data_IF_062859556067
#
_entry.id   IF_062859556067
#
_cell.length_a   1.000
_cell.length_b   1.000
_cell.length_c   1.000
_cell.angle_alpha   90.00
_cell.angle_beta   90.00
_cell.angle_gamma   90.00
#
_symmetry.space_group_name_H-M   'P 1'
#
loop_
_entity.id
_entity.type
_entity.pdbx_description
1 polymer ?
#
# COMPACT_ATOMS: atom_id res chain seq x y z
N UNK A 1 -12.19 15.48 32.68
CA UNK A 1 -11.02 15.80 33.63
C UNK A 1 -11.36 14.86 34.92
N UNK A 2 -10.64 14.04 35.09
CA UNK A 2 -10.59 13.64 36.51
C UNK A 2 -8.88 13.21 36.77
N UNK A 3 -8.32 13.55 38.09
CA UNK A 3 -6.91 13.49 37.87
C UNK A 3 -6.86 12.60 39.30
N UNK A 4 -5.77 11.82 39.05
CA UNK A 4 -5.49 10.80 39.92
C UNK A 4 -4.02 11.63 40.47
N UNK A 5 -3.98 11.96 41.46
CA UNK A 5 -2.34 12.06 42.47
C UNK A 5 -2.17 11.25 43.40
N UNK A 6 -0.79 10.85 42.94
CA UNK A 6 0.24 9.80 44.04
C UNK A 6 -0.03 9.19 45.19
N UNK A 7 0.88 8.35 45.15
CA UNK A 7 1.80 7.58 46.71
C UNK A 7 3.16 7.47 45.88
N UNK A 8 4.08 7.92 46.65
CA UNK A 8 5.34 7.87 46.57
C UNK A 8 5.67 6.66 47.13
N UNK A 9 7.41 5.78 46.75
CA UNK A 9 8.19 5.30 47.66
C UNK A 9 9.40 5.93 47.70
N UNK A 10 9.92 6.28 47.89
CA UNK A 10 11.48 6.44 47.89
C UNK A 10 12.34 5.21 48.37
N UNK A 11 13.86 5.03 47.44
CA UNK A 11 14.33 4.05 47.55
C UNK A 11 15.78 4.55 46.92
N UNK A 12 16.88 5.16 47.91
CA UNK A 12 18.08 5.77 46.78
C UNK A 12 19.20 4.44 47.93
N UNK A 13 19.84 3.97 46.70
CA UNK A 13 21.19 3.89 47.52
C UNK A 13 22.11 4.01 46.28
N UNK A 14 23.15 4.49 46.22
CA UNK A 14 24.22 4.75 45.17
C UNK A 14 25.54 3.81 45.17
N UNK A 15 26.07 3.70 44.47
CA UNK A 15 27.73 3.57 44.20
C UNK A 15 28.29 3.03 42.54
N UNK A 16 28.23 4.12 41.89
CA UNK A 16 29.38 4.33 41.54
C UNK A 16 30.77 3.64 40.83
N UNK A 17 31.26 3.95 39.85
CA UNK A 17 32.24 3.04 39.15
C UNK A 17 32.38 3.20 37.76
N UNK A 18 32.90 5.14 37.45
CA UNK A 18 33.39 5.20 35.90
C UNK A 18 34.80 4.70 36.05
N UNK A 19 35.45 3.62 35.26
CA UNK A 19 37.24 3.45 34.99
C UNK A 19 37.42 3.97 33.65
N UNK A 20 38.23 4.78 33.51
CA UNK A 20 39.44 5.32 32.47
C UNK A 20 39.94 5.37 32.95
N UNK A 21 41.13 4.60 31.87
CA UNK A 21 42.42 5.05 31.38
C UNK A 21 43.11 4.07 30.27
N UNK A 22 43.20 5.82 29.52
CA UNK A 22 44.55 6.34 29.22
C UNK A 22 45.26 5.49 28.25
N UNK A 23 45.83 6.32 27.27
CA UNK A 23 46.77 6.64 26.45
C UNK A 23 48.00 5.53 26.11
N UNK A 24 48.47 6.04 24.44
CA UNK A 24 49.56 6.22 24.44
C UNK A 24 49.98 4.54 23.75
N UNK A 25 49.87 4.11 22.21
CA UNK A 25 50.65 4.60 21.05
C UNK A 25 52.36 4.42 20.89
N UNK A 26 52.61 3.55 20.08
CA UNK A 26 53.82 3.63 19.65
C UNK A 26 54.00 2.21 18.48
N UNK A 27 53.88 2.76 17.19
CA UNK A 27 54.95 2.15 15.88
C UNK A 27 55.24 0.66 15.93
N UNK A 28 55.40 -0.01 14.37
CA UNK A 28 55.07 0.40 13.25
C UNK A 28 55.55 -0.89 12.41
N UNK A 29 54.29 -1.39 11.21
CA UNK A 29 55.32 -2.04 10.10
C UNK A 29 54.16 -2.16 9.29
N UNK A 30 54.40 -1.46 7.99
CA UNK A 30 54.35 -1.37 6.22
C UNK A 30 53.20 -2.28 5.82
N UNK A 31 52.56 -1.79 4.93
CA UNK A 31 51.97 -1.95 3.99
C UNK A 31 51.30 -3.24 2.86
N UNK A 32 50.95 -3.36 2.10
CA UNK A 32 49.80 -2.75 1.35
C UNK A 32 48.56 -2.84 0.84
N UNK A 33 47.53 -2.85 0.94
CA UNK A 33 46.10 -2.75 -0.65
C UNK A 33 45.62 -3.62 -0.32
N UNK A 34 44.06 -3.66 0.05
CA UNK A 34 43.09 -4.07 -0.78
C UNK A 34 42.40 -3.22 -0.49
N UNK A 35 41.18 -2.77 -1.77
CA UNK A 35 40.20 -2.21 -1.54
C UNK A 35 38.93 -2.56 -1.09
N UNK A 36 37.65 -1.03 -0.61
CA UNK A 36 36.51 -1.72 0.12
C UNK A 36 36.10 -2.54 -0.73
N UNK A 37 35.21 -3.74 0.05
CA UNK A 37 34.21 -4.10 -0.99
C UNK A 37 33.39 -3.30 -1.26
N UNK A 38 32.59 -3.61 -3.01
CA UNK A 38 32.07 -2.81 -3.92
C UNK A 38 30.45 -2.90 -3.03
N UNK A 39 29.69 -1.88 -2.70
CA UNK A 39 28.70 -1.50 -3.96
C UNK A 39 27.43 -2.43 -3.79
N UNK A 40 26.72 -2.04 -2.98
CA UNK A 40 25.51 -3.06 -2.87
C UNK A 40 24.51 -1.59 -4.09
N UNK A 41 24.64 -2.28 -5.18
CA UNK A 41 23.59 -2.26 -6.68
C UNK A 41 21.95 -1.90 -5.96
N UNK A 42 21.50 -1.22 -5.57
CA UNK A 42 20.14 -0.88 -5.47
C UNK A 42 20.11 -0.97 -6.96
N UNK A 43 19.40 -2.10 -7.17
CA UNK A 43 18.89 -2.45 -8.31
C UNK A 43 17.62 -1.15 -8.17
N UNK A 44 17.34 -0.52 -9.26
CA UNK A 44 15.95 0.47 -10.03
C UNK A 44 14.80 -0.62 -9.67
N UNK A 45 13.85 0.09 -9.17
CA UNK A 45 12.43 -0.76 -8.88
C UNK A 45 11.92 -1.28 -10.12
N UNK A 46 11.54 -2.64 -10.72
CA UNK A 46 11.15 -3.13 -11.78
C UNK A 46 10.23 -1.84 -12.76
N UNK A 47 10.73 -1.52 -13.71
CA UNK A 47 9.57 -0.70 -14.21
C UNK A 47 7.93 -1.61 -14.38
N UNK A 48 7.25 -0.76 -14.05
CA UNK A 48 5.64 -1.82 -13.73
C UNK A 48 5.46 -2.72 -14.82
N UNK A 49 5.15 -3.84 -14.19
CA UNK A 49 5.00 -4.52 -15.71
C UNK A 49 3.39 -3.62 -16.57
N UNK A 50 3.30 -4.11 -17.83
CA UNK A 50 2.01 -3.59 -18.25
C UNK A 50 0.91 -4.47 -17.81
N UNK A 51 -0.24 -3.96 -17.23
CA UNK A 51 -1.28 -4.98 -17.18
C UNK A 51 -1.96 -5.68 -18.13
N UNK A 52 -2.31 -7.33 -18.05
CA UNK A 52 -2.92 -8.13 -19.26
C UNK A 52 -4.09 -6.90 -19.97
N UNK A 53 -4.27 -7.30 -20.84
CA UNK A 53 -4.57 -6.58 -22.20
C UNK A 53 -6.38 -6.50 -21.64
N UNK A 54 -7.12 -5.44 -22.01
CA UNK A 54 -8.41 -5.71 -21.75
C UNK A 54 -8.99 -5.96 -23.11
N UNK A 55 -9.97 -7.18 -23.18
CA UNK A 55 -10.70 -7.53 -24.45
C UNK A 55 -11.87 -8.21 -24.55
N UNK A 56 -12.89 -7.18 -25.24
CA UNK A 56 -14.33 -7.56 -25.38
C UNK A 56 -14.30 -8.93 -25.72
N UNK A 57 -15.19 -9.83 -24.78
CA UNK A 57 -16.09 -9.25 -23.73
C UNK A 57 -15.41 -9.41 -23.05
N UNK A 58 -15.04 -8.54 -21.89
CA UNK A 58 -13.90 -8.56 -20.44
C UNK A 58 -15.06 -8.78 -19.43
N UNK A 59 -15.88 -9.79 -19.25
CA UNK A 59 -16.74 -10.43 -18.04
C UNK A 59 -15.74 -10.50 -16.60
N UNK A 60 -16.50 -10.65 -15.53
CA UNK A 60 -16.12 -11.11 -14.59
C UNK A 60 -14.90 -12.14 -14.06
N UNK A 61 -15.05 -13.01 -14.71
CA UNK A 61 -14.33 -14.65 -14.80
C UNK A 61 -13.43 -14.38 -15.46
N UNK A 62 -12.78 -13.08 -16.74
CA UNK A 62 -12.05 -12.79 -17.37
C UNK A 62 -11.48 -12.19 -16.89
N UNK A 63 -11.96 -11.25 -15.95
CA UNK A 63 -10.85 -9.97 -15.37
C UNK A 63 -10.70 -10.41 -14.10
N UNK A 64 -10.80 -11.48 -13.55
CA UNK A 64 -10.47 -12.58 -11.76
C UNK A 64 -9.25 -13.58 -12.59
N UNK A 65 -9.55 -13.69 -13.69
CA UNK A 65 -8.50 -14.44 -14.40
C UNK A 65 -7.15 -13.97 -15.04
N UNK A 66 -7.57 -12.72 -15.41
CA UNK A 66 -6.67 -11.67 -15.96
C UNK A 66 -5.96 -11.38 -14.20
N UNK A 67 -5.88 -11.42 -12.92
CA UNK A 67 -5.79 -11.68 -12.03
C UNK A 67 -6.29 -9.79 -11.01
N UNK A 68 -7.13 -9.62 -11.96
CA UNK A 68 -7.79 -8.43 -11.70
C UNK A 68 -8.30 -8.58 -10.24
N UNK A 69 -8.53 -7.57 -9.32
CA UNK A 69 -9.39 -7.52 -7.85
C UNK A 69 -10.55 -7.07 -8.29
N UNK A 70 -12.02 -8.04 -8.41
CA UNK A 70 -13.14 -8.08 -9.09
C UNK A 70 -14.41 -7.75 -8.06
N UNK A 71 -14.59 -6.47 -8.54
CA UNK A 71 -15.99 -6.08 -7.33
C UNK A 71 -17.49 -6.79 -8.19
N UNK A 72 -18.30 -7.33 -8.23
CA UNK A 72 -19.72 -7.53 -8.30
C UNK A 72 -21.00 -7.38 -7.80
N UNK A 73 -20.81 -6.21 -7.50
CA UNK A 73 -22.18 -5.93 -6.22
C UNK A 73 -21.68 -6.30 -5.05
N UNK A 74 -20.48 -6.41 -4.85
CA UNK A 74 -20.16 -7.02 -3.37
C UNK A 74 -19.65 -8.08 -3.60
N UNK A 75 -19.80 -8.59 -4.07
CA UNK A 75 -18.58 -10.25 -4.57
C UNK A 75 -17.96 -10.04 -5.48
N UNK A 76 -17.03 -10.21 -4.09
CA UNK A 76 -14.96 -9.81 -4.20
C UNK A 76 -14.57 -11.24 -4.64
N UNK A 77 -13.83 -10.98 -5.67
CA UNK A 77 -12.55 -11.99 -6.02
C UNK A 77 -11.22 -11.50 -6.21
N UNK A 78 -10.39 -12.26 -5.70
CA UNK A 78 -8.99 -12.17 -5.65
C UNK A 78 -8.85 -11.05 -4.67
N UNK A 79 -9.38 -10.73 -3.84
CA UNK A 79 -9.21 -9.77 -2.24
C UNK A 79 -7.40 -9.88 -1.46
N UNK A 80 -7.01 -11.21 -1.57
CA UNK A 80 -5.63 -11.60 -1.24
C UNK A 80 -4.88 -10.60 -2.26
N UNK A 81 -4.54 -10.35 -3.38
CA UNK A 81 -4.23 -9.74 -3.87
C UNK A 81 -4.27 -7.24 -3.05
N UNK A 82 -5.74 -7.58 -3.07
CA UNK A 82 -5.56 -6.14 -2.47
C UNK A 82 -4.86 -6.33 -1.17
N UNK A 83 -5.47 -7.18 -0.40
CA UNK A 83 -4.42 -7.70 1.11
C UNK A 83 -3.01 -7.26 0.87
N UNK A 84 -2.34 -7.96 -0.30
CA UNK A 84 -1.03 -7.85 -0.54
C UNK A 84 -0.53 -6.41 -0.71
N UNK A 85 -1.58 -5.80 -1.73
CA UNK A 85 -0.85 -4.46 -2.09
C UNK A 85 -0.99 -3.56 -1.04
N UNK A 86 -1.89 -3.48 0.00
CA UNK A 86 -1.64 -2.39 0.92
C UNK A 86 -0.20 -3.08 1.93
N UNK A 87 -0.08 -4.36 2.17
CA UNK A 87 0.99 -4.89 2.78
C UNK A 87 2.73 -4.53 1.93
N UNK A 88 2.29 -4.26 0.84
CA UNK A 88 3.46 -3.60 -0.28
C UNK A 88 3.39 -2.14 -0.03
N UNK A 89 2.12 -1.97 -0.28
CA UNK A 89 2.39 -0.10 0.12
C UNK A 89 3.37 0.71 1.41
N UNK A 90 2.47 -0.54 2.74
CA UNK A 90 3.32 -0.11 4.30
C UNK A 90 4.89 -0.46 4.25
N UNK A 91 5.29 -1.49 3.51
CA UNK A 91 6.31 -1.63 3.82
C UNK A 91 7.78 -0.82 2.43
N UNK A 92 7.15 -0.58 1.83
CA UNK A 92 7.68 0.32 0.66
C UNK A 92 8.34 -0.79 -0.86
N UNK A 93 7.40 -2.07 -1.10
CA UNK A 93 7.75 -2.76 -1.66
C UNK A 93 7.16 -2.50 -3.16
N UNK A 94 7.85 -2.14 -4.17
CA UNK A 94 6.72 -2.03 -5.36
C UNK A 94 5.84 -2.56 -6.19
N UNK A 95 4.78 -2.48 -6.36
CA UNK A 95 3.66 -3.30 -6.74
C UNK A 95 2.30 -2.72 -7.36
N UNK A 96 1.58 -3.44 -8.02
CA UNK A 96 0.44 -2.44 -8.99
C UNK A 96 -1.38 -3.74 -9.06
N UNK A 97 -1.42 -3.04 -9.20
CA UNK A 97 -2.92 -3.86 -8.83
C UNK A 97 -4.06 -2.94 -9.99
N UNK A 98 -5.29 -4.04 -10.84
CA UNK A 98 -6.04 -3.42 -11.32
C UNK A 98 -7.07 -3.81 -10.86
N UNK A 99 -8.18 -2.93 -9.92
CA UNK A 99 -9.80 -3.05 -9.69
C UNK A 99 -10.63 -3.17 -10.85
N UNK A 100 -11.13 -4.11 -11.01
CA UNK A 100 -12.65 -4.02 -11.58
C UNK A 100 -13.83 -4.23 -11.43
N UNK A 101 -14.31 -2.98 -11.31
CA UNK A 101 -16.13 -2.97 -10.99
C UNK A 101 -17.38 -2.82 -11.69
N UNK A 102 -17.84 -3.48 -11.37
CA UNK A 102 -19.38 -3.50 -12.78
C UNK A 102 -20.10 -2.84 -12.30
N UNK A 103 -20.93 -2.64 -13.53
CA UNK A 103 -22.44 -1.67 -12.90
C UNK A 103 -23.06 -2.43 -13.02
N UNK A 104 -24.09 -2.15 -12.47
CA UNK A 104 -25.49 -2.91 -12.32
C UNK A 104 -26.13 -3.91 -13.56
N UNK A 105 -25.19 -2.88 -15.18
CA UNK A 105 -25.78 -3.29 -16.59
C UNK A 105 -24.89 -3.84 -16.61
N UNK A 106 -23.98 -4.39 -15.86
CA UNK A 106 -22.70 -5.71 -16.18
C UNK A 106 -21.65 -4.66 -16.71
N UNK A 107 -21.40 -3.64 -17.00
CA UNK A 107 -20.07 -3.11 -17.30
C UNK A 107 -19.29 -2.62 -16.83
N UNK A 108 -17.81 -3.14 -17.60
CA UNK A 108 -16.63 -2.95 -16.59
C UNK A 108 -15.83 -1.55 -16.46
N UNK A 109 -15.69 -0.81 -14.70
CA UNK A 109 -14.66 0.29 -14.71
C UNK A 109 -13.65 -0.34 -13.76
N UNK A 110 -12.68 0.45 -14.46
CA UNK A 110 -11.11 -0.12 -14.22
C UNK A 110 -10.29 1.83 -13.05
N UNK A 111 -10.02 0.52 -12.04
CA UNK A 111 -9.00 1.57 -11.44
C UNK A 111 -7.35 0.57 -11.07
N UNK A 112 -6.83 1.15 -11.75
CA UNK A 112 -5.17 0.97 -12.13
C UNK A 112 -4.29 1.73 -11.23
N UNK A 113 -3.89 1.12 -10.13
CA UNK A 113 -2.73 1.61 -9.18
C UNK A 113 -1.37 0.74 -8.92
N UNK A 114 -0.36 1.52 -9.95
CA UNK A 114 0.97 1.43 -9.52
C UNK A 114 1.80 1.76 -8.70
N UNK A 115 2.37 1.40 -7.46
CA UNK A 115 2.88 2.19 -6.82
C UNK A 115 4.52 1.42 -6.59
N UNK A 116 4.74 2.58 -6.63
CA UNK A 116 6.84 2.93 -7.42
C UNK A 116 7.65 2.17 -5.96
N UNK A 117 7.47 2.09 -4.63
CA UNK A 117 8.07 1.53 -3.69
C UNK A 117 8.40 2.69 -2.72
N UNK A 118 8.48 3.84 -3.02
CA UNK A 118 8.64 4.79 -1.99
C UNK A 118 7.31 5.63 -1.98
N UNK A 119 6.62 6.29 -2.33
CA UNK A 119 5.57 7.96 -1.93
C UNK A 119 4.36 7.69 -3.13
N UNK A 120 4.93 7.10 -4.04
CA UNK A 120 3.74 7.56 -5.70
C UNK A 120 2.87 6.32 -5.66
N UNK A 121 1.70 6.75 -5.83
CA UNK A 121 1.35 5.76 -6.77
C UNK A 121 0.62 6.64 -7.77
N UNK A 122 0.94 6.08 -8.92
CA UNK A 122 0.23 6.22 -10.05
C UNK A 122 -0.55 5.74 -10.38
N UNK A 123 -2.22 6.60 -10.13
CA UNK A 123 -3.72 5.82 -10.03
C UNK A 123 -4.34 6.02 -11.83
N UNK A 124 -4.73 5.23 -12.34
CA UNK A 124 -5.65 5.50 -13.87
C UNK A 124 -7.07 4.83 -13.74
N UNK A 125 -7.76 5.91 -13.97
CA UNK A 125 -9.39 5.62 -14.35
C UNK A 125 -9.78 5.43 -15.35
N UNK A 126 -10.75 4.20 -15.43
CA UNK A 126 -11.13 4.12 -17.04
C UNK A 126 -12.49 3.23 -17.04
N UNK A 127 -13.66 4.76 -17.38
CA UNK A 127 -15.03 3.79 -17.83
C UNK A 127 -15.10 3.70 -19.02
N UNK A 128 -14.16 3.72 -19.95
CA UNK A 128 -14.41 4.01 -21.07
C UNK A 128 -15.74 2.96 -21.75
N UNK A 129 -15.94 1.30 -21.49
CA UNK A 129 -16.40 0.85 -21.24
C UNK A 129 -17.73 0.61 -20.65
N UNK A 130 -18.31 1.65 -19.44
CA UNK A 130 -19.84 1.47 -19.25
C UNK A 130 -20.42 2.46 -20.17
N UNK A 131 -21.16 1.89 -20.59
CA UNK A 131 -22.06 2.27 -21.71
C UNK A 131 -23.40 3.15 -21.29
N UNK A 132 -23.33 3.60 -20.03
CA UNK A 132 -24.41 4.63 -19.39
C UNK A 132 -23.68 5.66 -18.84
N UNK A 133 -22.29 5.81 -18.86
CA UNK A 133 -21.56 6.88 -18.29
C UNK A 133 -21.00 7.56 -19.82
N UNK A 134 -20.45 9.11 -19.44
CA UNK A 134 -19.56 9.50 -20.32
C UNK A 134 -17.81 8.71 -20.26
N UNK A 135 -17.32 8.50 -21.55
CA UNK A 135 -16.17 8.31 -21.10
C UNK A 135 -15.00 9.38 -21.00
N UNK A 136 -14.69 9.21 -19.26
CA UNK A 136 -13.64 10.14 -19.11
C UNK A 136 -12.15 10.31 -19.81
N UNK A 137 -12.08 9.92 -21.26
CA UNK A 137 -10.67 9.77 -21.45
C UNK A 137 -9.58 9.25 -20.12
N UNK A 138 -9.78 8.28 -19.96
CA UNK A 138 -8.51 7.94 -19.12
C UNK A 138 -7.65 8.37 -18.05
N UNK A 139 -8.24 8.98 -17.12
CA UNK A 139 -7.24 10.52 -16.59
C UNK A 139 -6.74 9.91 -15.71
N UNK A 140 -5.44 10.00 -15.48
CA UNK A 140 -4.79 9.77 -14.42
C UNK A 140 -3.84 10.50 -13.20
N UNK A 141 -3.86 10.52 -12.50
CA UNK A 141 -3.01 11.06 -11.21
C UNK A 141 -2.32 10.32 -10.26
N UNK A 142 -1.19 11.32 -9.62
CA UNK A 142 -0.48 10.64 -8.56
C UNK A 142 -0.57 11.05 -6.94
N UNK A 143 -1.07 9.87 -6.38
CA UNK A 143 -1.87 10.02 -4.84
C UNK A 143 -0.53 9.50 -4.12
N UNK A 144 -0.72 9.94 -3.16
CA UNK A 144 -0.03 9.49 -1.71
C UNK A 144 0.05 8.42 -0.96
N UNK A 145 -1.68 8.57 -0.90
CA UNK A 145 -1.84 7.57 0.23
C UNK A 145 -3.32 7.30 -0.11
N UNK A 146 -3.84 5.51 0.57
CA UNK A 146 -5.39 4.74 0.62
C UNK A 146 -5.87 4.93 2.17
N UNK A 147 -6.80 5.36 2.60
CA UNK A 147 -8.01 5.50 3.42
C UNK A 147 -9.00 4.47 3.17
N UNK A 148 -9.38 3.79 4.65
CA UNK A 148 -10.52 3.09 4.49
C UNK A 148 -11.54 3.99 5.15
N UNK A 149 -12.20 4.86 5.11
CA UNK A 149 -13.33 5.12 5.23
C UNK A 149 -14.65 4.32 5.57
N UNK A 150 -14.79 4.22 6.94
CA UNK A 150 -16.04 3.43 6.94
C UNK A 150 -17.72 4.11 7.19
N UNK A 151 -18.42 3.58 6.63
CA UNK A 151 -19.87 4.13 7.24
C UNK A 151 -20.60 3.13 7.40
N UNK A 152 -21.34 3.66 8.73
CA UNK A 152 -22.36 2.25 9.26
C UNK A 152 -23.42 1.97 8.39
N UNK A 153 -23.82 2.98 7.87
CA UNK A 153 -25.46 2.93 6.41
C UNK A 153 -24.66 2.46 4.96
N UNK A 154 -23.69 2.82 4.37
CA UNK A 154 -23.32 2.59 3.34
C UNK A 154 -22.19 1.87 2.79
N UNK A 155 -21.57 1.08 3.80
CA UNK A 155 -20.33 0.37 4.33
C UNK A 155 -19.04 1.19 4.25
N UNK A 156 -17.58 -0.14 3.67
CA UNK A 156 -16.30 0.77 4.31
C UNK A 156 -16.37 0.91 2.64
N UNK A 157 -15.50 1.99 1.95
CA UNK A 157 -14.73 2.47 0.78
C UNK A 157 -13.46 2.81 1.02
N UNK A 158 -12.71 2.57 -0.09
CA UNK A 158 -11.15 3.34 -0.28
C UNK A 158 -11.17 4.80 -0.56
N UNK A 159 -10.79 4.73 -0.56
CA UNK A 159 -9.95 6.61 -0.56
C UNK A 159 -8.91 6.46 -1.38
N UNK A 160 -8.11 7.04 -2.36
CA UNK A 160 -6.77 7.44 -2.61
C UNK A 160 -6.71 9.13 -2.28
N UNK A 161 -6.12 8.98 -1.25
CA UNK A 161 -5.51 10.58 -0.74
C UNK A 161 -4.04 11.48 -1.06
N UNK A 162 -4.19 12.56 -0.75
CA UNK A 162 -3.60 13.16 -1.60
C UNK A 162 -2.94 13.55 -3.14
N UNK A 163 -4.05 13.11 -3.66
CA UNK A 163 -3.83 13.06 -5.50
C UNK A 163 -3.92 14.31 -5.87
N UNK A 164 -2.85 14.68 -6.87
CA UNK A 164 -2.54 15.94 -7.88
C UNK A 164 -3.71 16.43 -8.26
N UNK A 165 -4.57 15.66 -8.92
CA UNK A 165 -5.52 16.24 -8.99
C UNK A 165 -7.02 15.29 -8.99
N UNK A 166 -8.22 16.14 -9.17
CA UNK A 166 -9.13 15.26 -9.25
C UNK A 166 -9.40 14.49 -10.26
N UNK A 167 -9.64 13.23 -9.60
CA UNK A 167 -10.04 11.86 -10.48
C UNK A 167 -11.27 10.88 -9.93
N UNK A 168 -11.77 10.06 -10.23
CA UNK A 168 -12.53 9.33 -9.45
C UNK A 168 -11.36 8.12 -8.72
N UNK A 169 -11.63 8.76 -6.94
CA UNK A 169 -10.35 8.66 -6.11
C UNK A 169 -10.71 7.24 -5.25
N UNK A 170 -12.13 7.21 -5.29
CA UNK A 170 -12.76 6.27 -4.51
C UNK A 170 -12.78 5.23 -5.14
N UNK A 171 -13.21 3.76 -4.49
CA UNK A 171 -13.72 2.56 -4.66
C UNK A 171 -14.13 1.58 -3.48
N UNK A 172 -15.41 0.99 -3.86
CA UNK A 172 -16.23 0.18 -2.42
C UNK A 172 -15.89 -1.24 -2.81
N UNK A 173 -15.58 -1.95 -1.33
CA UNK A 173 -15.62 -3.48 -1.28
C UNK A 173 -16.07 -3.61 -0.15
N UNK A 174 -17.09 -4.49 0.05
CA UNK A 174 -18.12 -4.85 0.74
C UNK A 174 -17.45 -5.94 1.44
N UNK A 175 -17.72 -5.98 3.06
CA UNK A 175 -17.56 -7.14 4.16
C UNK A 175 -16.19 -6.93 4.20
N UNK A 176 -15.32 -5.87 4.20
CA UNK A 176 -13.54 -6.73 4.29
C UNK A 176 -13.38 -6.91 6.13
N UNK A 177 -14.00 -6.37 6.79
CA UNK A 177 -14.07 -6.20 8.34
C UNK A 177 -14.46 -7.95 8.66
N UNK A 178 -15.26 -8.50 8.23
CA UNK A 178 -15.76 -10.17 9.37
C UNK A 178 -14.64 -11.21 9.59
N UNK A 179 -13.25 -10.71 8.80
CA UNK A 179 -12.44 -11.67 9.12
C UNK A 179 -11.25 -11.63 10.35
N UNK A 180 -10.87 -10.25 10.69
CA UNK A 180 -10.45 -10.01 12.06
C UNK A 180 -10.45 -10.13 13.56
N UNK A 181 -12.09 -10.69 13.66
CA UNK A 181 -12.71 -10.29 14.87
C UNK A 181 -12.70 -12.37 15.33
N UNK A 182 -12.88 -13.12 14.29
CA UNK A 182 -13.12 -14.69 14.64
C UNK A 182 -11.58 -15.44 15.12
N UNK A 183 -10.70 -14.32 15.75
CA UNK A 183 -9.48 -14.98 16.41
C UNK A 183 -9.32 -15.04 17.85
N UNK A 184 -10.32 -15.13 18.55
CA UNK A 184 -9.94 -15.56 20.29
C UNK A 184 -11.83 -15.78 20.24
N UNK A 185 -11.74 -17.10 20.60
CA UNK A 185 -12.39 -17.62 21.93
C UNK A 185 -11.74 -18.68 22.30
#
# INVERSE_FOLDING_TARGET
MIKWVLILAAGLVLLSGCSEKSGRSITNTTNPSTAPAQGETISLPPKPKAFPAVSDPYDADKAAANGDIVNVHGKMYNLDKWKLFLGNLDMGVPNQVRITQYTDEGDPIFYELVYDGAEAIVYTYDNSRDGFGSDAGRPSTVCRGIELEKNKEYGSHYKLTGCDNETSDTFWFADVEEEAEQGSQ
#
